data_IF_022805503409
#
_entry.id   IF_022805503409
#
_cell.length_a   1.000
_cell.length_b   1.000
_cell.length_c   1.000
_cell.angle_alpha   90.00
_cell.angle_beta   90.00
_cell.angle_gamma   90.00
#
_symmetry.space_group_name_H-M   'P 1'
#
loop_
_entity.id
_entity.type
_entity.pdbx_description
1 polymer ?
#
# COMPACT_ATOMS: atom_id res chain seq x y z
N UNK A 1 -4.05 12.14 2.25
CA UNK A 1 -3.14 12.14 0.97
C UNK A 1 -3.03 10.39 -0.07
N UNK A 2 -2.93 10.49 -1.49
CA UNK A 2 -3.73 9.76 -2.28
C UNK A 2 -1.90 9.82 -2.99
N UNK A 3 -2.35 8.05 -3.59
CA UNK A 3 -1.20 7.43 -4.68
C UNK A 3 -0.91 8.59 -5.64
N UNK A 4 -1.65 9.11 -5.70
CA UNK A 4 -1.41 10.35 -7.24
C UNK A 4 0.28 10.91 -6.68
N UNK A 5 -0.25 11.34 -5.55
CA UNK A 5 0.49 12.18 -4.70
C UNK A 5 1.91 12.09 -4.08
N UNK A 6 1.47 10.53 -3.60
CA UNK A 6 2.44 10.45 -2.89
C UNK A 6 3.79 9.91 -3.70
N UNK A 7 3.18 8.65 -4.73
CA UNK A 7 3.88 7.72 -5.70
C UNK A 7 4.01 8.32 -6.78
N UNK A 8 3.36 8.35 -7.54
CA UNK A 8 3.09 8.85 -9.41
C UNK A 8 3.76 10.34 -9.60
N UNK A 9 3.35 11.54 -9.05
CA UNK A 9 4.17 12.51 -8.77
C UNK A 9 5.28 12.48 -8.72
N UNK A 10 5.37 12.08 -7.32
CA UNK A 10 6.98 12.02 -7.18
C UNK A 10 7.89 11.18 -7.94
N UNK A 11 7.76 9.90 -8.40
CA UNK A 11 8.18 9.03 -8.95
C UNK A 11 8.63 9.41 -10.76
N UNK A 12 7.66 9.73 -11.54
CA UNK A 12 7.88 10.78 -12.07
C UNK A 12 8.57 11.74 -12.98
N UNK A 13 8.82 12.18 -11.70
CA UNK A 13 9.73 13.47 -11.52
C UNK A 13 11.33 13.54 -11.30
N UNK A 14 11.49 12.00 -10.36
CA UNK A 14 12.85 11.71 -10.29
C UNK A 14 12.85 10.53 -11.19
N UNK A 15 12.49 9.56 -12.08
CA UNK A 15 12.89 8.88 -12.82
C UNK A 15 11.96 8.57 -14.02
N UNK A 16 12.54 8.18 -14.88
CA UNK A 16 12.06 7.74 -16.46
C UNK A 16 11.94 6.47 -16.68
N UNK A 17 10.44 5.78 -16.52
CA UNK A 17 10.00 4.77 -17.39
C UNK A 17 10.36 4.26 -18.39
N UNK A 18 11.15 3.09 -18.57
CA UNK A 18 11.15 2.61 -20.18
C UNK A 18 10.56 1.55 -20.47
N UNK A 19 9.54 0.96 -19.24
CA UNK A 19 8.25 0.17 -19.68
C UNK A 19 7.49 0.16 -18.12
N UNK A 20 5.99 -0.33 -18.29
CA UNK A 20 5.19 -0.53 -17.59
C UNK A 20 5.89 -1.53 -16.63
N UNK A 21 6.40 -1.99 -16.74
CA UNK A 21 6.82 -3.17 -15.90
C UNK A 21 7.84 -2.59 -14.77
N UNK A 22 8.36 -1.46 -15.08
CA UNK A 22 9.65 -1.18 -14.36
C UNK A 22 8.82 -0.51 -13.34
N UNK A 23 8.28 0.17 -13.66
CA UNK A 23 7.00 1.34 -13.13
C UNK A 23 6.08 0.21 -11.87
N UNK A 24 6.01 -0.73 -12.23
CA UNK A 24 4.94 -1.59 -11.51
C UNK A 24 5.76 -2.11 -10.56
N UNK A 25 7.19 -2.94 -10.25
CA UNK A 25 7.65 -3.06 -9.76
C UNK A 25 8.25 -2.05 -8.44
N UNK A 26 8.29 -0.79 -9.08
CA UNK A 26 8.73 0.49 -7.73
C UNK A 26 7.29 0.76 -7.07
N UNK A 27 6.08 0.61 -7.72
CA UNK A 27 4.96 0.56 -7.32
C UNK A 27 4.65 -0.03 -6.00
N UNK A 28 4.85 -1.72 -6.45
CA UNK A 28 4.73 -2.54 -5.21
C UNK A 28 5.77 -2.84 -3.99
N UNK A 29 6.83 -2.41 -4.30
CA UNK A 29 7.93 -1.75 -3.30
C UNK A 29 7.49 -0.81 -2.55
N UNK A 30 6.93 0.26 -3.22
CA UNK A 30 6.05 1.51 -2.30
C UNK A 30 4.93 0.94 -1.85
N UNK A 31 4.03 -0.15 -2.42
CA UNK A 31 2.90 -0.19 -1.64
C UNK A 31 3.25 -0.80 -0.09
N UNK A 32 4.20 -1.94 -0.60
CA UNK A 32 4.91 -2.62 0.76
C UNK A 32 5.04 -1.90 1.62
N UNK A 33 5.88 -0.92 1.62
CA UNK A 33 6.22 0.32 2.71
C UNK A 33 4.94 0.99 3.15
N UNK A 34 4.13 1.31 2.23
CA UNK A 34 3.18 2.37 3.01
C UNK A 34 2.15 1.58 3.48
N UNK A 35 2.21 0.39 2.65
CA UNK A 35 0.55 -0.37 3.67
C UNK A 35 1.45 -1.42 5.00
N UNK A 36 2.65 -1.06 4.93
CA UNK A 36 3.32 -2.39 6.35
C UNK A 36 3.90 -1.10 7.47
N UNK A 37 4.63 0.32 7.20
CA UNK A 37 5.67 0.99 7.67
C UNK A 37 5.01 2.30 8.01
N UNK A 38 3.92 3.00 7.63
CA UNK A 38 3.28 4.26 7.95
C UNK A 38 3.11 4.63 9.31
N UNK A 39 3.74 5.43 9.93
CA UNK A 39 3.49 5.96 11.25
C UNK A 39 2.15 6.20 11.74
N UNK A 40 1.74 5.47 12.48
CA UNK A 40 -0.25 6.09 12.51
C UNK A 40 -0.39 6.90 13.65
N UNK A 41 -0.23 8.19 12.95
CA UNK A 41 -0.96 9.26 14.42
C UNK A 41 -2.35 9.72 14.16
N UNK A 42 -3.14 8.97 13.31
CA UNK A 42 -4.35 8.70 13.45
C UNK A 42 -5.80 8.23 14.24
N UNK A 43 -6.23 8.33 15.21
CA UNK A 43 -6.97 8.15 16.60
C UNK A 43 -8.11 7.12 15.80
N UNK A 44 -8.66 7.03 14.92
CA UNK A 44 -9.77 6.29 13.73
C UNK A 44 -8.82 4.64 13.30
N UNK A 45 -7.51 4.54 13.55
CA UNK A 45 -6.74 3.30 14.03
C UNK A 45 -6.52 2.64 15.02
N UNK A 46 -6.74 3.13 16.22
CA UNK A 46 -6.50 3.37 17.34
C UNK A 46 -4.94 2.21 17.59
N UNK A 47 -4.22 2.26 17.20
CA UNK A 47 -2.82 2.08 16.71
C UNK A 47 -2.27 0.78 16.13
N UNK A 48 -3.35 0.55 15.00
CA UNK A 48 -3.57 -1.11 14.56
C UNK A 48 -3.11 -0.63 13.06
N UNK A 49 -1.91 -1.60 12.79
CA UNK A 49 -1.54 -1.25 10.96
C UNK A 49 -2.31 -2.20 10.12
N UNK A 50 -2.76 -1.35 8.75
CA UNK A 50 -3.21 -1.55 7.81
C UNK A 50 -2.91 -3.05 7.35
N UNK A 51 -2.61 -3.65 7.89
CA UNK A 51 -1.80 -5.09 7.45
C UNK A 51 -3.01 -6.40 8.43
N UNK A 52 -2.93 -5.55 9.59
CA UNK A 52 -3.87 -6.27 10.71
C UNK A 52 -5.27 -6.47 10.21
N UNK A 53 -6.01 -5.26 9.73
CA UNK A 53 -7.24 -5.15 9.22
C UNK A 53 -7.69 -6.15 7.85
N UNK A 54 -6.10 -6.20 6.65
CA UNK A 54 -6.27 -7.40 5.60
C UNK A 54 -6.06 -8.22 6.12
N UNK A 55 -5.68 -8.79 6.59
CA UNK A 55 -5.27 -10.32 7.17
C UNK A 55 -6.55 -10.58 7.94
N UNK A 56 -7.31 -10.05 8.58
CA UNK A 56 -8.73 -10.12 8.80
C UNK A 56 -9.91 -10.12 7.69
N UNK A 57 -10.14 -9.31 6.69
CA UNK A 57 -10.48 -9.59 5.94
C UNK A 57 -10.38 -10.61 4.91
N UNK A 58 -9.20 -11.33 4.69
CA UNK A 58 -8.51 -12.54 4.24
C UNK A 58 -9.48 -13.92 5.13
N UNK A 59 -9.41 -13.53 6.25
CA UNK A 59 -9.56 -14.90 7.52
C UNK A 59 -11.36 -14.93 7.07
N UNK A 60 -12.29 -13.87 6.82
CA UNK A 60 -13.44 -13.90 7.00
C UNK A 60 -13.98 -14.92 5.58
N UNK A 61 -13.44 -14.62 4.30
CA UNK A 61 -13.82 -15.06 3.29
C UNK A 61 -13.03 -16.67 3.22
N UNK A 62 -12.20 -16.94 3.77
CA UNK A 62 -11.94 -18.35 3.72
C UNK A 62 -12.78 -18.89 4.65
N UNK A 63 -13.70 -18.38 5.67
CA UNK A 63 -14.81 -19.31 6.38
C UNK A 63 -15.98 -19.02 5.60
N UNK A 64 -16.19 -18.57 4.73
CA UNK A 64 -17.75 -19.01 3.96
C UNK A 64 -17.62 -19.54 2.97
N UNK A 65 -16.60 -20.20 2.49
CA UNK A 65 -16.37 -21.18 1.26
C UNK A 65 -16.05 -22.46 1.87
N UNK A 66 -16.01 -22.78 3.36
CA UNK A 66 -15.97 -24.10 3.90
C UNK A 66 -16.95 -24.89 4.57
#
# INVERSE_FOLDING_TARGET
>A
RTVLEEFFRVKFRERFYESVEALQRDLDAWLAFHNRERPHLGYRNRGRRPYETELQFAKQHVREEG
#
